data_IF_482501935049
#
_entry.id   IF_482501935049
#
_cell.length_a   1.000
_cell.length_b   1.000
_cell.length_c   1.000
_cell.angle_alpha   90.00
_cell.angle_beta   90.00
_cell.angle_gamma   90.00
#
_symmetry.space_group_name_H-M   'P 1'
#
loop_
_entity.id
_entity.type
_entity.pdbx_description
1 polymer ?
#
# COMPACT_ATOMS: atom_id res chain seq x y z
N UNK A 1 -9.82 31.95 -12.14
CA UNK A 1 -8.82 31.89 -13.62
C UNK A 1 -9.20 32.12 -14.75
N UNK A 2 -10.18 32.13 -15.32
CA UNK A 2 -10.97 32.84 -16.22
C UNK A 2 -11.41 34.14 -16.44
N UNK A 3 -12.00 34.50 -15.30
CA UNK A 3 -12.70 35.46 -14.49
C UNK A 3 -10.69 36.35 -13.64
N UNK A 4 -10.49 35.98 -13.40
CA UNK A 4 -9.14 36.21 -12.43
C UNK A 4 -7.79 35.31 -13.07
N UNK A 5 -7.12 36.30 -14.40
CA UNK A 5 -6.42 35.53 -14.48
C UNK A 5 -5.16 35.37 -13.45
N UNK A 6 -4.55 36.54 -13.11
CA UNK A 6 -3.81 37.00 -12.00
C UNK A 6 -3.47 36.26 -10.92
N UNK A 7 -4.44 35.15 -10.29
CA UNK A 7 -4.64 34.03 -9.70
C UNK A 7 -3.53 32.74 -9.77
N UNK A 8 -3.12 32.90 -11.20
CA UNK A 8 -2.60 31.62 -11.60
C UNK A 8 -0.89 31.82 -11.37
N UNK A 9 -0.62 33.21 -11.23
CA UNK A 9 0.77 33.39 -10.59
C UNK A 9 0.86 33.15 -9.14
N UNK A 10 0.15 33.29 -8.32
CA UNK A 10 -0.38 33.15 -6.56
C UNK A 10 -0.55 32.05 -6.29
N UNK A 11 -1.21 31.10 -7.67
CA UNK A 11 -0.86 29.36 -7.77
C UNK A 11 0.25 28.71 -7.85
N UNK A 12 1.28 29.64 -8.68
CA UNK A 12 2.58 28.77 -9.07
C UNK A 12 3.33 29.26 -8.41
N UNK A 13 3.59 30.70 -7.69
CA UNK A 13 3.76 31.18 -6.24
C UNK A 13 3.61 30.30 -5.14
N UNK A 14 2.20 29.25 -5.01
CA UNK A 14 1.99 28.99 -3.90
C UNK A 14 2.88 27.00 -4.22
N UNK A 15 3.22 26.87 -5.16
CA UNK A 15 3.69 25.31 -5.47
C UNK A 15 4.48 25.19 -7.17
N UNK A 16 5.67 24.66 -7.25
CA UNK A 16 5.79 24.66 -8.17
C UNK A 16 5.18 23.96 -9.10
N UNK A 17 4.33 23.04 -8.51
CA UNK A 17 2.97 21.95 -8.90
C UNK A 17 2.23 22.43 -10.06
N UNK A 18 2.29 23.44 -9.75
CA UNK A 18 1.27 24.75 -10.64
C UNK A 18 1.83 25.48 -12.12
N UNK A 19 3.59 25.43 -11.96
CA UNK A 19 3.78 26.01 -12.89
C UNK A 19 3.92 25.50 -14.90
N UNK A 20 2.84 24.71 -14.68
CA UNK A 20 2.37 24.27 -16.05
C UNK A 20 1.07 25.01 -16.66
N UNK A 21 0.65 25.59 -15.39
CA UNK A 21 -0.43 26.82 -15.64
C UNK A 21 -0.73 27.13 -16.92
N UNK A 22 0.25 27.83 -17.27
CA UNK A 22 0.53 28.76 -18.45
C UNK A 22 0.35 27.76 -19.76
N UNK A 23 0.62 26.67 -19.69
CA UNK A 23 0.64 25.44 -20.68
C UNK A 23 -1.11 25.68 -21.05
N UNK A 24 -1.50 25.70 -22.45
CA UNK A 24 -2.51 25.94 -22.87
C UNK A 24 -2.68 24.51 -23.31
N UNK A 25 -2.78 23.46 -23.06
CA UNK A 25 -3.52 22.14 -23.48
C UNK A 25 -3.18 21.70 -22.13
N UNK A 26 -2.69 21.92 -21.09
CA UNK A 26 -2.65 21.59 -19.43
C UNK A 26 -4.14 21.97 -19.03
N UNK A 27 -4.03 23.58 -19.24
CA UNK A 27 -5.07 24.59 -18.83
C UNK A 27 -6.28 24.18 -19.36
N UNK A 28 -6.73 24.01 -20.88
CA UNK A 28 -8.33 23.63 -21.39
C UNK A 28 -8.28 22.36 -20.89
N UNK A 29 -7.51 21.42 -20.52
CA UNK A 29 -8.02 20.09 -20.18
C UNK A 29 -8.23 19.38 -19.25
N UNK A 30 -6.82 19.93 -17.76
CA UNK A 30 -7.30 19.92 -16.48
C UNK A 30 -7.35 21.09 -15.65
N UNK A 31 -6.27 22.06 -15.85
CA UNK A 31 -6.40 23.43 -14.92
C UNK A 31 -8.12 24.22 -15.07
N UNK A 32 -8.91 24.26 -15.93
CA UNK A 32 -9.55 25.06 -16.11
C UNK A 32 -10.98 24.31 -15.88
N UNK A 33 -10.88 23.05 -15.19
CA UNK A 33 -12.10 22.25 -14.37
C UNK A 33 -12.14 22.06 -12.73
N UNK A 34 -10.23 22.53 -12.42
CA UNK A 34 -9.84 22.06 -11.34
C UNK A 34 -10.66 22.86 -9.96
N UNK A 35 -11.13 22.16 -9.00
CA UNK A 35 -12.15 22.75 -8.25
C UNK A 35 -11.01 23.82 -6.93
N UNK A 36 -10.91 24.14 -6.35
CA UNK A 36 -9.42 24.92 -4.97
C UNK A 36 -9.72 23.67 -4.03
N UNK A 37 -10.26 22.26 -3.58
CA UNK A 37 -9.76 21.30 -2.72
C UNK A 37 -8.60 20.88 -4.00
N UNK A 38 -8.97 20.40 -5.17
CA UNK A 38 -8.38 19.56 -6.09
C UNK A 38 -6.87 20.11 -5.77
N UNK A 39 -7.16 21.30 -6.05
CA UNK A 39 -5.86 22.72 -6.14
C UNK A 39 -5.20 22.38 -4.64
N UNK A 40 -5.83 22.32 -3.18
CA UNK A 40 -5.30 22.27 -2.09
C UNK A 40 -4.38 20.73 -2.26
N UNK A 41 -5.36 19.89 -2.49
CA UNK A 41 -4.53 18.75 -2.52
C UNK A 41 -3.30 18.31 -2.94
N UNK A 42 -3.76 18.50 -4.71
CA UNK A 42 -2.12 18.28 -5.39
C UNK A 42 -1.62 19.64 -5.25
N UNK A 43 -1.51 20.62 -4.31
CA UNK A 43 -0.39 21.16 -3.84
C UNK A 43 0.16 20.97 -2.38
N UNK A 44 -0.50 20.38 -1.61
CA UNK A 44 -0.52 19.57 -0.41
C UNK A 44 -0.92 20.80 0.76
N UNK A 45 -1.46 21.45 0.29
CA UNK A 45 -2.39 22.84 1.13
C UNK A 45 -3.43 22.01 1.67
N UNK A 46 -4.17 23.21 2.72
CA UNK A 46 -5.23 22.92 3.37
C UNK A 46 -6.25 23.68 1.97
N UNK A 47 -7.89 23.31 2.20
CA UNK A 47 -8.73 23.97 1.17
C UNK A 47 -9.00 25.02 2.01
N UNK A 48 -9.24 25.57 3.43
CA UNK A 48 -9.03 27.03 3.58
C UNK A 48 -7.72 27.99 3.10
N UNK A 49 -6.58 27.63 3.16
CA UNK A 49 -5.41 28.12 3.24
C UNK A 49 -4.96 28.73 1.34
N UNK A 50 -5.56 27.79 0.37
CA UNK A 50 -5.94 27.82 -0.79
C UNK A 50 -7.11 28.95 -0.85
N UNK A 51 -8.27 28.86 -0.42
CA UNK A 51 -9.55 30.12 -0.58
C UNK A 51 -8.98 31.34 -0.27
N UNK A 52 -7.91 31.34 1.27
CA UNK A 52 -7.75 32.59 1.78
C UNK A 52 -6.67 33.73 0.93
N UNK A 53 -5.82 32.66 0.75
CA UNK A 53 -4.70 32.96 -0.67
C UNK A 53 -5.22 33.57 -1.76
N UNK A 54 -6.05 32.52 -2.51
CA UNK A 54 -6.82 33.11 -3.25
C UNK A 54 -7.77 34.69 -3.43
N UNK A 55 -8.65 34.58 -2.23
CA UNK A 55 -9.01 35.54 -1.86
C UNK A 55 -8.92 37.06 -1.52
N UNK A 56 -7.84 36.68 -0.97
CA UNK A 56 -6.99 38.14 -0.67
C UNK A 56 -6.21 38.71 -1.66
N UNK A 57 -6.03 38.14 -2.49
CA UNK A 57 -5.25 38.85 -3.75
C UNK A 57 -6.63 39.12 -4.58
N UNK A 58 -7.70 39.09 -4.73
CA UNK A 58 -9.29 39.83 -5.55
C UNK A 58 -9.80 40.82 -4.63
N UNK A 59 -9.27 40.44 -3.28
CA UNK A 59 -9.83 41.39 -2.08
C UNK A 59 -11.04 41.16 -1.89
N UNK A 60 -11.45 39.79 -1.46
CA UNK A 60 -12.94 39.16 -1.14
C UNK A 60 -12.59 38.20 -0.06
N UNK A 61 -11.95 39.06 1.25
CA UNK A 61 -11.71 38.54 2.00
C UNK A 61 -13.13 38.65 3.01
N UNK A 62 -13.41 39.27 3.32
CA UNK A 62 -14.64 39.68 3.77
C UNK A 62 -15.95 38.91 3.35
N UNK A 63 -15.85 38.78 2.24
CA UNK A 63 -17.07 37.72 1.76
C UNK A 63 -16.90 36.11 1.92
N UNK A 64 -15.54 36.05 1.93
CA UNK A 64 -14.71 34.78 2.80
C UNK A 64 -15.27 34.06 3.63
N UNK A 65 -15.27 35.73 4.94
CA UNK A 65 -15.46 35.90 6.08
C UNK A 65 -16.85 35.56 6.74
N UNK A 66 -17.72 35.67 5.58
CA UNK A 66 -19.26 35.54 6.08
C UNK A 66 -19.34 34.11 5.57
N UNK A 67 -19.03 33.94 4.55
CA UNK A 67 -19.26 32.11 3.93
C UNK A 67 -18.69 31.08 4.73
N UNK A 68 -17.56 31.10 5.10
CA UNK A 68 -16.33 30.23 5.64
C UNK A 68 -16.11 31.16 6.66
N UNK A 69 -16.19 31.24 7.67
CA UNK A 69 -15.69 32.18 8.93
C UNK A 69 -13.93 31.05 9.31
N UNK A 70 -14.69 29.80 9.65
CA UNK A 70 -13.86 28.66 9.86
C UNK A 70 -12.08 29.07 8.66
N UNK A 71 -12.47 29.55 8.13
CA UNK A 71 -11.07 29.89 7.04
C UNK A 71 -10.27 31.63 7.71
N UNK A 72 -10.94 32.21 8.07
CA UNK A 72 -10.38 33.29 8.93
C UNK A 72 -9.17 32.85 9.75
N UNK A 73 -9.90 31.81 10.72
CA UNK A 73 -9.03 31.73 11.85
C UNK A 73 -8.43 30.58 11.59
N UNK A 74 -8.12 30.44 10.52
CA UNK A 74 -7.23 29.21 9.43
C UNK A 74 -5.28 30.20 9.47
N UNK A 75 -5.21 31.29 9.60
CA UNK A 75 -4.38 32.15 10.52
C UNK A 75 -3.69 31.90 11.37
N UNK A 76 -4.49 32.00 11.97
CA UNK A 76 -4.36 31.55 13.63
C UNK A 76 -3.77 29.92 14.16
N UNK A 77 -4.69 29.36 13.43
CA UNK A 77 -4.18 27.71 13.65
C UNK A 77 -3.01 27.05 13.15
N UNK A 78 -2.68 27.96 11.70
CA UNK A 78 -1.29 27.70 11.07
C UNK A 78 -0.19 27.95 11.64
N UNK A 79 -0.25 29.08 12.41
CA UNK A 79 0.99 29.74 13.26
C UNK A 79 0.70 29.12 14.15
N UNK A 80 0.20 28.93 15.23
CA UNK A 80 0.08 28.51 16.69
C UNK A 80 0.54 26.47 16.36
N UNK A 81 0.67 25.91 15.56
CA UNK A 81 1.17 24.63 15.70
C UNK A 81 2.04 24.73 14.26
N UNK A 82 2.60 25.16 13.46
CA UNK A 82 4.23 25.66 12.69
C UNK A 82 5.40 26.25 13.94
N UNK A 83 4.90 26.37 14.51
CA UNK A 83 5.41 27.56 15.41
C UNK A 83 6.61 27.34 16.37
N UNK A 84 5.62 26.24 16.98
CA UNK A 84 5.88 25.41 18.33
C UNK A 84 6.93 24.47 17.93
N UNK A 85 7.85 25.25 17.43
CA UNK A 85 9.38 24.19 17.32
C UNK A 85 9.21 22.81 19.17
N UNK A 86 9.07 21.72 18.79
CA UNK A 86 9.71 20.84 19.15
C UNK A 86 10.81 21.36 20.80
N UNK A 87 10.99 20.82 22.08
CA UNK A 87 11.75 20.95 22.88
C UNK A 87 12.76 20.58 22.77
N UNK A 88 12.62 19.39 22.56
CA UNK A 88 13.54 18.81 22.19
C UNK A 88 14.60 19.14 20.78
N UNK A 89 14.24 19.59 19.79
CA UNK A 89 14.56 20.11 18.79
C UNK A 89 16.12 21.40 19.09
N UNK A 90 16.02 21.90 20.15
CA UNK A 90 17.34 22.24 20.98
C UNK A 90 18.88 21.52 20.49
N UNK A 91 18.56 20.44 21.24
CA UNK A 91 19.65 19.41 20.85
C UNK A 91 19.59 18.55 19.86
N UNK A 92 18.67 19.09 18.66
CA UNK A 92 19.42 18.63 16.87
C UNK A 92 20.55 18.86 16.65
N UNK A 93 21.63 19.47 17.09
CA UNK A 93 23.11 20.05 17.07
C UNK A 93 23.76 18.32 17.37
N UNK A 94 23.07 17.88 18.05
CA UNK A 94 24.00 16.21 18.37
C UNK A 94 23.08 15.05 17.14
N UNK A 95 22.30 15.80 16.74
CA UNK A 95 21.77 14.77 15.48
C UNK A 95 22.71 14.40 14.62
N UNK A 96 23.19 12.57 14.57
CA UNK A 96 23.40 12.70 12.81
C UNK A 96 22.74 12.89 11.75
N UNK A 97 23.58 13.42 10.71
CA UNK A 97 23.23 13.38 9.42
C UNK A 97 22.98 12.13 8.62
N UNK A 98 21.76 11.62 8.03
CA UNK A 98 21.62 10.81 6.97
C UNK A 98 21.23 11.99 5.69
N UNK A 99 22.12 11.84 4.52
CA UNK A 99 21.71 12.66 3.41
C UNK A 99 21.60 11.53 2.43
N UNK A 100 20.52 11.49 1.98
CA UNK A 100 19.91 10.37 0.88
C UNK A 100 19.52 10.79 -0.48
N UNK A 101 20.16 12.29 -1.03
CA UNK A 101 19.43 13.09 -2.11
C UNK A 101 20.81 12.47 -2.92
N UNK A 102 20.33 12.09 -3.88
CA UNK A 102 21.58 10.97 -4.86
C UNK A 102 21.53 10.00 -4.82
N UNK A 103 20.89 9.22 -3.85
CA UNK A 103 21.09 7.87 -3.21
C UNK A 103 20.44 6.96 -4.44
N UNK A 104 21.34 6.13 -5.08
CA UNK A 104 21.41 4.95 -6.32
C UNK A 104 19.93 3.57 -5.71
N UNK A 105 20.18 4.05 -4.36
CA UNK A 105 19.51 2.87 -3.86
C UNK A 105 17.99 3.61 -2.81
N UNK A 106 17.26 2.74 -2.46
CA UNK A 106 16.25 3.00 -1.70
C UNK A 106 16.61 3.30 -0.15
N UNK A 107 16.33 4.44 0.50
CA UNK A 107 17.01 4.22 1.86
C UNK A 107 16.21 4.18 2.89
N UNK A 108 14.95 3.41 2.72
CA UNK A 108 14.26 3.05 4.23
C UNK A 108 14.55 2.19 4.44
N UNK A 109 15.56 1.12 4.36
CA UNK A 109 16.29 0.26 5.19
C UNK A 109 17.19 1.24 5.94
N UNK A 110 18.14 2.31 5.45
CA UNK A 110 18.83 2.72 6.61
C UNK A 110 18.61 3.72 7.53
N UNK A 111 17.76 4.57 7.40
CA UNK A 111 16.95 5.07 8.27
C UNK A 111 15.97 3.95 9.13
N UNK A 112 15.38 2.57 8.62
CA UNK A 112 15.03 2.14 9.84
C UNK A 112 15.46 1.63 10.57
N UNK A 113 16.99 1.16 10.01
CA UNK A 113 18.19 0.75 10.97
C UNK A 113 18.92 1.43 11.98
N UNK A 114 18.81 2.61 11.35
CA UNK A 114 19.35 3.87 12.32
C UNK A 114 18.37 3.99 13.38
N UNK A 115 16.58 3.96 12.92
CA UNK A 115 16.23 4.82 13.80
C UNK A 115 15.80 3.28 15.29
N UNK A 116 16.04 2.27 14.44
CA UNK A 116 16.34 1.20 15.68
C UNK A 116 16.90 1.04 16.48
N UNK A 117 18.26 1.71 16.09
CA UNK A 117 19.22 1.70 16.88
C UNK A 117 18.82 3.14 18.11
N UNK A 118 18.20 3.98 17.88
CA UNK A 118 18.30 4.46 18.99
C UNK A 118 17.43 4.97 20.53
N UNK A 119 17.91 4.83 21.10
CA UNK A 119 17.58 4.74 22.41
C UNK A 119 16.21 6.38 22.62
N UNK A 120 15.78 6.02 23.37
CA UNK A 120 14.69 6.84 24.00
C UNK A 120 15.43 8.33 24.62
N UNK A 121 15.22 9.63 24.18
CA UNK A 121 16.20 10.76 23.83
C UNK A 121 17.05 11.22 22.91
N UNK A 122 17.19 10.49 22.25
CA UNK A 122 18.24 9.91 20.76
C UNK A 122 17.36 10.53 19.62
N UNK A 123 17.99 11.02 18.83
CA UNK A 123 17.49 11.38 17.30
C UNK A 123 18.47 11.49 16.23
N UNK A 124 18.21 11.83 14.70
CA UNK A 124 18.83 11.61 13.35
C UNK A 124 18.49 12.69 12.98
N UNK A 125 19.28 13.30 11.80
CA UNK A 125 18.69 14.65 10.84
C UNK A 125 18.52 13.66 9.57
N UNK A 126 17.12 13.79 9.05
CA UNK A 126 17.43 13.49 8.01
C UNK A 126 17.54 14.25 6.43
N UNK A 127 18.04 14.50 5.40
CA UNK A 127 18.29 15.36 4.19
C UNK A 127 17.86 14.58 3.15
N UNK A 128 17.01 14.91 2.26
CA UNK A 128 16.30 14.71 1.07
C UNK A 128 15.70 16.04 -0.15
N UNK A 129 15.40 15.26 -0.87
CA UNK A 129 14.56 16.14 -1.94
C UNK A 129 12.82 16.46 -1.75
N UNK A 130 12.24 15.79 -1.04
CA UNK A 130 11.07 16.23 -1.05
C UNK A 130 10.74 15.62 0.56
N UNK A 131 9.52 16.36 1.32
CA UNK A 131 9.24 15.42 2.69
C UNK A 131 8.47 14.17 2.40
N UNK A 132 9.27 13.24 3.33
CA UNK A 132 8.47 11.82 3.02
C UNK A 132 7.58 11.12 4.21
N UNK A 133 6.35 12.33 4.32
CA UNK A 133 5.40 12.03 4.77
C UNK A 133 4.92 10.36 4.91
N UNK A 134 5.20 9.30 4.52
CA UNK A 134 5.01 7.58 4.83
C UNK A 134 6.07 7.64 5.51
N UNK A 135 7.12 7.60 5.48
CA UNK A 135 8.15 7.48 5.96
C UNK A 135 8.33 8.30 7.63
N UNK A 136 8.23 9.68 7.60
CA UNK A 136 7.45 10.09 9.28
C UNK A 136 6.60 9.75 9.70
N UNK A 137 5.53 9.09 9.43
CA UNK A 137 4.22 8.60 10.03
C UNK A 137 4.99 6.97 10.23
N UNK A 138 5.74 6.08 9.15
CA UNK A 138 6.22 5.39 9.43
C UNK A 138 7.28 5.34 11.43
N UNK A 139 8.15 6.26 11.33
CA UNK A 139 8.88 6.63 12.40
C UNK A 139 7.98 6.93 13.93
N UNK A 140 6.89 7.69 13.19
CA UNK A 140 6.24 8.35 14.25
C UNK A 140 5.12 7.28 15.29
N UNK A 141 5.05 6.15 14.35
CA UNK A 141 4.35 5.32 14.74
C UNK A 141 5.26 3.99 15.72
N UNK A 142 6.65 4.21 15.39
CA UNK A 142 7.47 3.75 16.24
C UNK A 142 7.94 4.21 17.23
N UNK A 143 7.32 5.54 17.62
CA UNK A 143 7.38 6.28 18.89
C UNK A 143 8.48 7.80 18.64
N UNK A 144 8.51 7.59 17.58
CA UNK A 144 9.37 8.84 16.99
C UNK A 144 8.48 10.53 16.93
N UNK A 145 9.12 11.60 17.51
CA UNK A 145 8.49 12.65 17.59
C UNK A 145 9.27 13.32 15.63
N UNK A 146 8.96 13.72 15.18
CA UNK A 146 9.95 14.69 14.10
C UNK A 146 9.33 16.25 13.75
N UNK A 147 10.26 17.22 12.94
CA UNK A 147 10.13 18.52 12.68
C UNK A 147 10.98 18.38 11.71
N UNK A 148 10.33 19.15 10.49
CA UNK A 148 10.67 19.12 8.94
C UNK A 148 10.59 20.85 8.92
N UNK A 149 12.11 20.95 8.68
CA UNK A 149 12.65 22.50 7.91
C UNK A 149 12.59 22.22 6.24
N UNK A 150 12.01 23.02 5.70
CA UNK A 150 12.67 23.11 4.01
C UNK A 150 13.20 24.27 3.92
N UNK A 151 14.20 23.74 3.63
CA UNK A 151 15.91 24.55 3.09
C UNK A 151 15.65 25.37 1.87
N UNK A 152 14.99 24.71 0.84
CA UNK A 152 14.72 24.89 -0.18
C UNK A 152 13.85 24.24 -1.00
N UNK A 153 13.45 24.33 -2.75
CA UNK A 153 12.46 23.56 -3.43
C UNK A 153 12.94 22.37 -3.56
N UNK A 154 14.06 22.09 -3.51
CA UNK A 154 15.34 20.41 -3.73
C UNK A 154 16.47 19.78 -2.47
N UNK A 155 15.71 20.65 -1.25
CA UNK A 155 16.09 20.32 0.04
C UNK A 155 15.23 20.28 1.75
N UNK A 156 15.19 19.22 1.59
CA UNK A 156 14.38 19.34 3.31
C UNK A 156 15.55 18.36 4.27
N UNK A 157 15.10 19.43 5.58
CA UNK A 157 15.59 18.70 6.77
C UNK A 157 14.85 17.75 7.21
N UNK A 158 14.51 16.85 7.82
CA UNK A 158 13.67 15.94 8.75
C UNK A 158 14.36 15.72 10.13
N UNK A 159 14.09 16.41 10.83
CA UNK A 159 14.94 15.71 12.43
C UNK A 159 13.77 15.04 13.25
N UNK A 160 14.36 13.71 13.58
CA UNK A 160 13.38 12.86 14.01
C UNK A 160 13.88 12.30 15.35
N UNK A 161 13.44 12.56 16.74
CA UNK A 161 13.28 12.37 18.11
C UNK A 161 12.93 11.71 18.55
N UNK A 162 13.03 10.26 19.43
CA UNK A 162 12.61 9.34 20.06
C UNK A 162 11.90 9.27 21.18
N UNK A 163 11.05 9.47 21.43
CA UNK A 163 10.25 10.21 22.93
C UNK A 163 10.70 9.13 23.94
N UNK A 164 10.59 9.54 24.93
CA UNK A 164 10.82 9.48 26.74
C UNK A 164 9.31 8.69 26.59
N UNK A 165 9.24 7.27 26.97
CA UNK A 165 7.88 6.76 27.12
C UNK A 165 7.87 6.37 28.82
N UNK A 166 6.49 6.66 29.23
CA UNK A 166 6.24 6.92 31.18
C UNK A 166 6.40 5.17 31.01
N UNK A 167 7.18 3.86 30.45
CA UNK A 167 6.88 2.56 30.91
C UNK A 167 7.79 1.85 29.77
N UNK A 168 9.32 2.14 30.36
CA UNK A 168 10.33 0.78 30.08
C UNK A 168 11.27 1.48 30.77
N UNK A 169 11.68 1.18 32.00
CA UNK A 169 13.02 0.85 32.27
C UNK A 169 13.97 0.04 30.98
N UNK A 170 15.10 1.01 30.59
CA UNK A 170 15.76 0.40 29.37
C UNK A 170 16.99 0.10 30.46
N UNK A 171 16.73 -1.49 29.78
CA UNK A 171 17.54 -2.56 30.42
C UNK A 171 18.21 -2.57 29.42
N UNK A 172 19.41 -2.10 29.58
CA UNK A 172 20.95 -2.28 28.55
C UNK A 172 20.67 -3.58 28.02
N UNK A 173 20.33 -3.38 26.71
CA UNK A 173 20.52 -4.44 25.70
C UNK A 173 22.25 -4.97 25.46
N UNK A 174 22.21 -5.97 25.88
CA UNK A 174 23.81 -6.47 25.70
C UNK A 174 23.50 -6.79 24.03
N UNK A 175 24.09 -6.34 23.02
CA UNK A 175 24.51 -6.67 21.95
C UNK A 175 24.72 -8.09 22.00
N UNK A 176 24.20 -9.05 21.86
CA UNK A 176 24.31 -10.22 20.84
C UNK A 176 22.99 -10.35 19.73
N UNK A 177 23.59 -11.24 18.93
CA UNK A 177 23.64 -11.84 18.15
C UNK A 177 21.80 -11.54 17.49
N UNK A 178 21.63 -10.45 16.95
CA UNK A 178 20.40 -10.25 15.81
C UNK A 178 20.28 -10.94 14.94
N UNK A 179 19.87 -11.69 14.13
CA UNK A 179 19.68 -12.42 12.53
C UNK A 179 19.70 -11.33 12.01
N UNK A 180 20.20 -11.03 10.82
CA UNK A 180 20.30 -9.80 10.39
C UNK A 180 19.28 -10.54 9.27
N UNK A 181 18.66 -9.70 8.58
CA UNK A 181 17.23 -9.73 7.71
C UNK A 181 17.30 -8.80 6.29
N UNK A 182 16.84 -9.09 5.13
CA UNK A 182 16.44 -8.01 4.24
C UNK A 182 14.68 -8.83 3.95
N UNK A 183 14.08 -7.98 4.06
CA UNK A 183 12.29 -7.88 4.35
C UNK A 183 11.92 -7.57 2.64
N UNK A 184 11.00 -8.03 2.13
CA UNK A 184 10.74 -7.43 0.33
C UNK A 184 9.04 -7.39 0.30
N UNK A 185 8.16 -6.96 -0.44
CA UNK A 185 6.92 -7.07 -0.71
C UNK A 185 6.90 -6.30 -2.07
N UNK A 186 5.93 -6.93 -2.61
CA UNK A 186 5.00 -6.68 -3.84
C UNK A 186 3.51 -6.44 -4.03
N UNK A 187 3.14 -6.74 -2.71
CA UNK A 187 1.64 -6.39 -2.53
C UNK A 187 0.80 -5.94 -1.16
N UNK A 188 1.12 -4.55 -1.51
CA UNK A 188 0.56 -3.70 -0.96
C UNK A 188 -1.01 -3.77 0.20
N UNK A 189 -1.54 -4.90 0.15
CA UNK A 189 -2.48 -5.87 1.01
C UNK A 189 -1.84 -6.29 1.51
N UNK A 190 -0.21 -6.40 2.46
CA UNK A 190 -0.03 -7.14 3.46
C UNK A 190 0.53 -5.85 4.39
N UNK A 191 0.61 -4.61 3.71
CA UNK A 191 1.14 -3.60 4.24
C UNK A 191 1.01 -3.72 5.95
N UNK A 192 -0.55 -3.42 6.14
CA UNK A 192 -0.71 -3.63 7.53
C UNK A 192 -0.43 -4.41 8.55
N UNK A 193 -0.23 -5.82 7.98
CA UNK A 193 0.66 -6.70 8.31
C UNK A 193 1.62 -6.58 8.69
N UNK A 194 2.45 -5.76 8.24
CA UNK A 194 4.01 -5.31 7.80
C UNK A 194 4.30 -4.65 9.13
N UNK A 195 3.27 -3.22 9.38
CA UNK A 195 3.29 -2.48 10.07
C UNK A 195 3.43 -3.35 11.41
N UNK A 196 2.11 -3.97 11.53
CA UNK A 196 2.03 -4.77 13.08
C UNK A 196 3.80 -5.45 13.24
N UNK A 197 3.90 -5.82 12.38
CA UNK A 197 5.49 -6.48 12.59
C UNK A 197 6.37 -6.04 13.27
N UNK A 198 6.61 -4.66 12.34
CA UNK A 198 7.85 -3.26 12.71
C UNK A 198 7.43 -2.74 13.96
N UNK A 199 6.44 -2.80 14.24
CA UNK A 199 6.28 -2.92 15.94
C UNK A 199 6.07 -3.89 17.22
N UNK A 200 6.52 -5.36 16.43
CA UNK A 200 6.76 -6.13 17.72
C UNK A 200 7.63 -6.20 18.51
N UNK A 201 7.92 -5.61 19.50
CA UNK A 201 9.04 -6.03 20.11
C UNK A 201 9.78 -7.18 20.53
N UNK A 202 9.21 -8.54 20.60
CA UNK A 202 9.49 -9.73 20.70
C UNK A 202 9.82 -9.82 19.14
N UNK A 203 9.84 -9.88 18.11
CA UNK A 203 10.21 -9.71 16.96
C UNK A 203 11.73 -8.99 16.71
N UNK A 204 11.60 -7.98 16.66
CA UNK A 204 12.79 -6.56 16.61
C UNK A 204 13.93 -7.16 17.85
N UNK A 205 13.55 -7.90 19.02
CA UNK A 205 14.49 -8.20 20.18
C UNK A 205 15.65 -9.11 18.76
N UNK A 206 14.96 -10.13 18.10
CA UNK A 206 15.58 -11.09 17.41
C UNK A 206 16.06 -10.87 16.32
N UNK A 207 15.86 -10.06 15.31
CA UNK A 207 16.22 -9.49 14.30
C UNK A 207 16.78 -7.92 14.25
N UNK A 208 17.71 -8.25 13.25
CA UNK A 208 18.05 -6.63 12.60
C UNK A 208 18.02 -6.22 11.46
N UNK A 209 16.75 -5.85 10.60
CA UNK A 209 16.25 -5.35 9.16
C UNK A 209 17.73 -4.58 8.82
N UNK A 210 18.10 -5.06 7.86
CA UNK A 210 19.33 -4.63 6.72
C UNK A 210 18.75 -4.03 5.35
N UNK A 211 17.27 -4.58 5.10
CA UNK A 211 16.86 -3.55 3.90
C UNK A 211 15.01 -3.76 4.44
N UNK A 212 14.58 -2.88 4.07
CA UNK A 212 13.20 -3.03 4.04
C UNK A 212 12.04 -2.84 2.58
N UNK A 213 12.09 -3.44 1.68
CA UNK A 213 11.33 -2.78 0.37
C UNK A 213 10.08 -2.92 0.00
N UNK A 214 9.30 -1.99 -0.13
CA UNK A 214 8.08 -1.95 -0.90
C UNK A 214 8.13 -1.55 -2.09
N UNK A 215 7.95 -2.54 -3.07
CA UNK A 215 7.87 -2.76 -4.75
C UNK A 215 6.20 -2.10 -4.76
N UNK A 216 6.38 -0.65 -5.92
CA UNK A 216 5.71 -0.51 -6.60
C UNK A 216 5.42 -1.22 -8.17
N UNK A 217 6.07 -1.93 -8.47
CA UNK A 217 6.41 -2.55 -9.54
C UNK A 217 6.85 -4.01 -9.10
N UNK A 218 5.85 -4.95 -9.55
CA UNK A 218 6.36 -6.61 -9.33
C UNK A 218 6.98 -7.19 -9.62
N UNK A 219 7.72 -6.46 -11.34
CA UNK A 219 8.86 -6.89 -12.31
C UNK A 219 10.19 -6.97 -10.93
N UNK A 220 10.48 -5.69 -10.39
CA UNK A 220 11.92 -5.40 -9.87
C UNK A 220 11.98 -6.15 -7.91
N UNK A 221 10.32 -6.66 -7.73
CA UNK A 221 10.44 -7.57 -6.60
C UNK A 221 11.38 -9.10 -6.71
N UNK A 222 10.61 -9.59 -8.18
CA UNK A 222 11.25 -11.02 -8.55
C UNK A 222 12.75 -11.41 -8.23
N UNK A 223 13.51 -10.22 -9.14
CA UNK A 223 14.91 -9.66 -9.37
C UNK A 223 15.72 -10.08 -8.03
N UNK A 224 15.30 -9.41 -6.73
CA UNK A 224 15.62 -9.47 -5.48
C UNK A 224 15.96 -10.88 -4.63
N UNK A 225 15.01 -11.80 -5.02
CA UNK A 225 14.19 -12.87 -4.26
C UNK A 225 15.46 -14.47 -5.68
N UNK A 226 15.35 -13.88 -7.36
CA UNK A 226 15.98 -14.67 -7.83
C UNK A 226 17.37 -14.45 -7.77
N UNK A 227 18.10 -13.50 -7.04
CA UNK A 227 19.34 -13.04 -6.75
C UNK A 227 19.78 -13.36 -5.51
N UNK A 228 19.13 -13.56 -4.88
CA UNK A 228 19.05 -14.02 -2.98
C UNK A 228 19.53 -12.79 -2.31
N UNK A 229 18.72 -11.26 -2.84
CA UNK A 229 19.50 -9.86 -2.07
C UNK A 229 17.99 -10.07 -0.63
N UNK A 230 16.87 -10.62 -1.05
CA UNK A 230 15.98 -10.78 0.18
C UNK A 230 15.68 -12.29 0.77
N UNK A 231 15.72 -12.23 1.93
CA UNK A 231 15.78 -13.35 2.72
C UNK A 231 14.10 -14.18 2.90
N UNK A 232 13.38 -12.80 3.30
CA UNK A 232 12.07 -13.08 3.67
C UNK A 232 11.03 -12.04 2.67
N UNK A 233 10.30 -12.85 2.15
CA UNK A 233 9.07 -11.88 1.32
C UNK A 233 7.87 -11.86 1.43
N UNK A 234 6.67 -11.13 1.24
CA UNK A 234 5.36 -11.13 0.91
C UNK A 234 4.93 -10.96 -0.18
N UNK A 235 4.58 -12.50 -0.85
CA UNK A 235 4.05 -12.33 -2.14
C UNK A 235 2.50 -13.24 -2.85
N UNK A 236 2.56 -13.35 -3.85
CA UNK A 236 1.66 -13.95 -3.80
C UNK A 236 1.45 -15.07 -4.26
N UNK A 237 0.69 -16.44 -4.23
CA UNK A 237 0.92 -18.09 -3.85
C UNK A 237 1.80 -17.97 -5.70
N UNK A 238 1.12 -17.40 -6.68
CA UNK A 238 0.88 -17.89 -8.02
C UNK A 238 2.76 -17.52 -8.54
N UNK A 239 3.17 -16.47 -7.83
CA UNK A 239 4.50 -16.08 -7.95
C UNK A 239 5.89 -16.59 -7.81
N UNK A 240 5.28 -17.19 -6.18
CA UNK A 240 5.83 -17.95 -5.26
C UNK A 240 6.43 -19.14 -5.74
N UNK A 241 4.80 -19.81 -6.44
CA UNK A 241 4.85 -21.33 -7.10
C UNK A 241 5.63 -21.21 -8.32
N UNK A 242 5.17 -20.43 -9.35
CA UNK A 242 6.73 -20.21 -10.55
C UNK A 242 7.53 -20.24 -10.20
N UNK A 243 8.31 -19.43 -9.31
CA UNK A 243 9.65 -19.18 -9.32
C UNK A 243 10.26 -20.17 -8.92
N UNK A 244 9.64 -21.36 -7.52
CA UNK A 244 9.97 -22.25 -6.71
C UNK A 244 9.81 -23.59 -8.15
N UNK A 245 9.39 -23.64 -8.78
CA UNK A 245 9.39 -24.43 -10.18
C UNK A 245 10.34 -24.38 -11.08
N UNK A 246 10.42 -23.04 -10.96
CA UNK A 246 11.97 -22.49 -11.77
C UNK A 246 13.15 -22.89 -11.01
N UNK A 247 13.16 -23.23 -10.08
CA UNK A 247 14.56 -23.65 -9.85
C UNK A 247 15.27 -22.87 -8.46
N UNK A 248 14.47 -21.72 -7.81
CA UNK A 248 14.46 -20.81 -7.22
C UNK A 248 14.40 -21.25 -5.83
N UNK A 249 14.59 -21.68 -4.85
CA UNK A 249 14.41 -22.35 -3.48
C UNK A 249 13.61 -21.56 -2.90
N UNK A 250 12.38 -21.31 -2.15
CA UNK A 250 11.78 -20.68 -1.38
C UNK A 250 10.56 -21.47 -1.14
N UNK A 251 10.61 -21.29 -0.13
CA UNK A 251 9.41 -21.71 1.49
C UNK A 251 8.46 -20.77 2.02
N UNK A 252 7.37 -21.39 1.26
CA UNK A 252 6.01 -20.36 1.40
C UNK A 252 5.37 -20.67 3.06
N UNK A 253 5.71 -20.23 3.84
CA UNK A 253 5.19 -21.07 5.33
C UNK A 253 4.03 -20.53 6.21
N UNK A 254 3.31 -19.13 5.28
CA UNK A 254 1.85 -19.33 5.21
C UNK A 254 1.26 -18.93 4.46
N UNK A 255 0.24 -18.86 4.60
CA UNK A 255 -0.96 -17.75 3.40
C UNK A 255 -1.39 -17.08 4.54
N UNK A 256 -1.80 -15.92 3.70
CA UNK A 256 -2.01 -14.74 5.21
C UNK A 256 -3.64 -14.00 4.41
N UNK A 257 -3.51 -13.84 3.04
CA UNK A 257 -4.47 -12.98 2.19
C UNK A 257 -5.46 -14.16 1.28
N UNK A 258 -6.91 -13.87 1.43
CA UNK A 258 -7.33 -15.02 1.06
C UNK A 258 -8.29 -14.07 0.24
N UNK A 259 -9.50 -14.70 -0.95
CA UNK A 259 -10.95 -14.24 -1.22
C UNK A 259 -10.88 -12.94 -1.93
N UNK A 260 -9.66 -12.25 -2.70
CA UNK A 260 -9.16 -11.37 -2.84
C UNK A 260 -9.70 -10.20 -4.16
N UNK A 261 -10.84 -11.14 -4.88
CA UNK A 261 -10.98 -11.02 -6.31
C UNK A 261 -12.73 -9.97 -6.03
N UNK A 262 -12.75 -9.26 -6.28
CA UNK A 262 -14.69 -8.34 -6.87
C UNK A 262 -14.64 -7.95 -8.15
N UNK A 263 -15.97 -8.24 -8.94
CA UNK A 263 -16.12 -7.49 -10.25
C UNK A 263 -17.10 -6.49 -9.48
N UNK A 264 -16.86 -5.13 -9.90
CA UNK A 264 -17.47 -3.87 -9.43
C UNK A 264 -18.10 -3.41 -10.55
N UNK A 265 -19.11 -2.77 -10.49
CA UNK A 265 -20.04 -2.41 -11.34
C UNK A 265 -20.03 -0.74 -10.91
N UNK A 266 -21.34 0.11 -11.59
CA UNK A 266 -21.02 1.18 -11.42
C UNK A 266 -22.44 1.62 -12.28
N UNK A 267 -23.17 2.37 -11.36
CA UNK A 267 -24.76 2.73 -12.02
C UNK A 267 -25.61 1.54 -12.43
N UNK A 268 -25.27 0.34 -12.03
CA UNK A 268 -26.17 -0.96 -12.10
C UNK A 268 -25.55 -1.78 -10.86
N UNK A 269 -26.37 -2.52 -11.10
CA UNK A 269 -25.89 -4.27 -10.43
C UNK A 269 -26.07 -5.24 -11.28
N UNK A 270 -25.24 -6.14 -11.04
CA UNK A 270 -25.35 -7.27 -11.87
C UNK A 270 -25.08 -8.56 -10.42
N UNK A 271 -26.10 -9.08 -10.65
CA UNK A 271 -26.42 -10.03 -9.60
C UNK A 271 -25.88 -11.80 -10.14
N UNK A 272 -25.21 -11.51 -11.45
CA UNK A 272 -24.69 -13.20 -12.21
C UNK A 272 -23.92 -12.57 -12.98
N UNK A 273 -23.02 -13.31 -13.87
CA UNK A 273 -22.43 -12.70 -15.30
C UNK A 273 -23.33 -12.77 -16.39
N UNK A 274 -24.14 -13.06 -16.19
CA UNK A 274 -25.35 -12.96 -17.29
C UNK A 274 -25.48 -11.61 -17.87
N UNK A 275 -25.87 -10.54 -16.23
CA UNK A 275 -26.55 -9.36 -16.29
C UNK A 275 -24.82 -8.77 -16.76
N UNK A 276 -24.24 -9.09 -17.17
CA UNK A 276 -22.57 -8.40 -17.63
C UNK A 276 -22.62 -8.02 -19.01
N UNK A 277 -24.02 -8.80 -19.27
CA UNK A 277 -23.57 -9.49 -21.16
C UNK A 277 -24.32 -7.76 -21.38
N UNK A 278 -23.25 -7.27 -22.51
CA UNK A 278 -23.48 -5.99 -23.75
C UNK A 278 -22.57 -4.46 -22.32
N UNK A 279 -21.83 -5.15 -21.67
CA UNK A 279 -20.86 -4.16 -21.00
C UNK A 279 -19.45 -4.72 -21.25
N UNK A 280 -18.36 -3.83 -21.64
CA UNK A 280 -17.16 -4.15 -21.32
C UNK A 280 -16.24 -4.16 -20.08
N UNK A 281 -15.95 -5.29 -19.48
CA UNK A 281 -15.24 -5.88 -18.50
C UNK A 281 -13.97 -5.74 -18.47
N UNK A 282 -13.47 -5.03 -17.42
CA UNK A 282 -12.05 -4.16 -17.32
C UNK A 282 -11.54 -5.43 -16.55
N UNK A 283 -10.42 -6.19 -16.95
CA UNK A 283 -9.97 -7.05 -16.37
C UNK A 283 -8.07 -6.49 -16.72
N UNK A 284 -7.94 -6.16 -15.27
CA UNK A 284 -5.97 -6.08 -14.42
C UNK A 284 -4.87 -7.31 -15.51
N UNK A 285 -3.94 -6.84 -15.72
CA UNK A 285 -3.32 -7.40 -16.26
C UNK A 285 -3.58 -7.85 -17.99
N UNK A 286 -2.76 -9.06 -18.17
CA UNK A 286 -3.20 -9.66 -19.52
C UNK A 286 -4.10 -10.67 -19.46
N UNK A 287 -4.87 -11.11 -20.62
CA UNK A 287 -5.35 -12.38 -20.84
C UNK A 287 -4.60 -13.75 -20.11
N UNK A 288 -3.19 -14.01 -20.30
CA UNK A 288 -2.46 -14.88 -19.54
C UNK A 288 -2.41 -14.95 -17.86
N UNK A 289 -3.13 -14.42 -17.79
CA UNK A 289 -3.11 -13.73 -15.97
C UNK A 289 -3.76 -14.35 -14.69
N UNK A 290 -3.44 -14.50 -13.60
CA UNK A 290 -4.25 -15.39 -12.78
C UNK A 290 -5.40 -14.63 -12.51
N UNK A 291 -5.66 -12.74 -12.64
CA UNK A 291 -7.03 -12.57 -12.29
C UNK A 291 -8.24 -12.87 -13.47
N UNK A 292 -7.72 -13.26 -14.58
CA UNK A 292 -8.78 -13.56 -15.93
C UNK A 292 -9.30 -15.04 -15.84
N UNK A 293 -7.73 -16.02 -15.28
CA UNK A 293 -7.97 -17.28 -15.50
C UNK A 293 -8.87 -17.67 -14.33
N UNK A 294 -9.33 -17.05 -13.21
CA UNK A 294 -10.14 -17.18 -11.88
C UNK A 294 -11.38 -16.77 -12.44
N UNK A 295 -11.31 -15.81 -13.29
CA UNK A 295 -12.41 -15.57 -13.52
C UNK A 295 -13.62 -16.05 -15.05
N UNK A 296 -12.39 -16.88 -16.23
CA UNK A 296 -12.53 -18.01 -16.56
C UNK A 296 -13.41 -19.16 -15.99
N UNK A 297 -12.44 -19.24 -15.20
CA UNK A 297 -13.02 -20.75 -14.01
C UNK A 297 -14.25 -20.82 -13.71
N UNK A 298 -14.17 -19.56 -12.34
CA UNK A 298 -15.58 -19.32 -12.29
C UNK A 298 -17.13 -19.16 -13.19
N UNK A 299 -16.79 -18.56 -14.44
CA UNK A 299 -17.88 -18.39 -15.73
C UNK A 299 -18.34 -19.43 -15.87
N UNK A 300 -17.22 -20.72 -16.48
CA UNK A 300 -17.79 -22.09 -17.11
C UNK A 300 -18.52 -22.50 -15.89
N UNK A 301 -18.22 -22.90 -14.58
CA UNK A 301 -18.44 -23.63 -13.69
C UNK A 301 -19.87 -23.07 -12.80
N UNK A 302 -20.40 -21.90 -13.33
CA UNK A 302 -21.45 -20.91 -13.62
C UNK A 302 -22.36 -21.49 -14.96
N UNK A 303 -22.10 -22.45 -15.59
CA UNK A 303 -22.74 -22.28 -17.00
C UNK A 303 -22.02 -21.15 -18.36
N UNK A 304 -21.67 -20.19 -17.96
CA UNK A 304 -21.18 -19.40 -18.84
C UNK A 304 -19.88 -19.97 -19.61
N UNK A 305 -20.22 -19.53 -21.11
CA UNK A 305 -19.09 -19.21 -21.85
C UNK A 305 -18.65 -17.97 -21.73
N UNK A 306 -17.62 -17.65 -21.80
CA UNK A 306 -16.62 -16.79 -21.63
C UNK A 306 -16.37 -15.96 -22.90
N UNK A 307 -16.03 -16.64 -23.87
CA UNK A 307 -15.99 -16.17 -25.28
C UNK A 307 -17.84 -15.84 -25.60
N UNK A 308 -18.58 -15.16 -24.64
CA UNK A 308 -19.71 -14.45 -25.16
C UNK A 308 -19.86 -13.15 -24.37
N UNK A 309 -18.67 -12.69 -23.78
CA UNK A 309 -18.37 -11.65 -22.70
C UNK A 309 -17.20 -10.84 -23.66
N UNK A 310 -17.24 -9.23 -23.29
CA UNK A 310 -16.68 -8.35 -24.09
C UNK A 310 -15.27 -8.67 -23.06
N UNK A 311 -14.66 -8.77 -23.12
CA UNK A 311 -13.17 -8.52 -21.68
C UNK A 311 -11.94 -7.45 -22.39
N UNK A 312 -11.86 -6.28 -21.88
CA UNK A 312 -10.72 -5.57 -22.43
C UNK A 312 -9.50 -5.56 -21.06
N UNK A 313 -7.99 -5.40 -21.42
CA UNK A 313 -7.49 -5.59 -20.87
C UNK A 313 -6.65 -4.47 -21.27
N UNK A 314 -5.63 -3.85 -20.56
CA UNK A 314 -4.77 -2.98 -20.93
C UNK A 314 -3.61 -2.82 -21.18
N UNK A 315 -3.44 -1.79 -21.44
CA UNK A 315 -2.03 -2.46 -22.55
C UNK A 315 -0.60 -1.08 -22.29
N UNK A 316 0.35 -1.17 -22.33
CA UNK A 316 0.92 -3.03 -22.08
C UNK A 316 0.33 -3.89 -20.96
N UNK A 317 -0.07 -3.72 -20.26
CA UNK A 317 -0.36 -4.56 -19.15
C UNK A 317 -1.49 -3.51 -18.14
N UNK A 318 -2.90 -3.76 -18.20
CA UNK A 318 -3.54 -2.98 -17.83
C UNK A 318 -3.51 -2.69 -15.28
N UNK A 319 -3.16 -2.09 -15.20
CA UNK A 319 -2.79 -2.07 -13.76
C UNK A 319 -3.77 -1.98 -13.01
N UNK A 320 -4.07 -2.58 -11.53
CA UNK A 320 -5.06 -2.45 -11.03
C UNK A 320 -5.55 -1.04 -10.55
N UNK A 321 -4.30 -0.15 -10.32
CA UNK A 321 -4.68 1.65 -9.81
C UNK A 321 -5.11 2.03 -11.00
N UNK A 322 -4.40 1.92 -12.17
CA UNK A 322 -5.12 2.55 -13.35
C UNK A 322 -6.53 2.16 -13.70
N UNK A 323 -6.78 0.99 -13.39
CA UNK A 323 -8.12 0.46 -14.05
C UNK A 323 -9.10 1.15 -12.56
N UNK A 324 -8.72 0.97 -11.59
CA UNK A 324 -9.35 1.81 -10.47
C UNK A 324 -9.70 3.48 -10.50
N UNK A 325 -8.30 3.87 -11.14
CA UNK A 325 -8.52 5.40 -11.45
C UNK A 325 -9.66 5.69 -12.42
N UNK A 326 -9.79 5.42 -13.60
CA UNK A 326 -10.23 5.01 -14.99
C UNK A 326 -12.50 4.98 -14.13
N UNK A 327 -12.55 3.85 -13.64
CA UNK A 327 -13.62 3.47 -13.03
C UNK A 327 -14.44 4.72 -11.66
N UNK A 328 -13.48 4.48 -11.13
CA UNK A 328 -13.47 6.01 -10.20
C UNK A 328 -13.85 7.58 -10.75
N UNK A 329 -13.31 7.74 -12.10
CA UNK A 329 -13.70 8.57 -12.82
C UNK A 329 -15.30 8.55 -13.76
N UNK A 330 -15.49 7.41 -14.15
CA UNK A 330 -17.09 6.88 -14.96
C UNK A 330 -16.26 6.80 -15.82
N UNK A 331 -14.97 6.44 -16.50
CA UNK A 331 -14.53 6.56 -17.74
C UNK A 331 -15.21 4.65 -18.20
N UNK A 332 -15.31 3.75 -17.39
CA UNK A 332 -15.70 2.62 -17.01
C UNK A 332 -16.53 2.58 -16.18
N UNK A 333 -17.39 1.23 -16.36
CA UNK A 333 -18.72 1.02 -15.52
C UNK A 333 -18.86 -0.62 -15.00
N UNK A 334 -17.69 -1.33 -15.71
CA UNK A 334 -17.36 -2.87 -15.45
C UNK A 334 -16.03 -3.32 -14.88
N UNK A 335 -15.22 -3.75 -13.76
CA UNK A 335 -14.12 -3.63 -13.30
C UNK A 335 -14.03 -4.85 -12.15
N UNK A 336 -13.18 -5.61 -13.14
CA UNK A 336 -12.54 -6.80 -12.33
C UNK A 336 -11.34 -6.13 -10.99
N UNK A 337 -11.13 -5.93 -10.23
CA UNK A 337 -10.29 -5.36 -8.66
C UNK A 337 -9.76 -6.44 -7.76
N UNK A 338 -8.98 -6.06 -7.26
CA UNK A 338 -8.47 -6.86 -5.82
C UNK A 338 -8.49 -5.72 -4.88
N UNK A 339 -8.42 -6.79 -3.54
CA UNK A 339 -7.80 -5.09 -2.44
C UNK A 339 -6.44 -5.03 -2.63
N UNK A 340 -5.99 -3.98 -1.90
CA UNK A 340 -6.86 -3.03 -1.47
C UNK A 340 -7.56 -1.82 -2.60
N UNK A 341 -7.46 -2.25 -3.71
CA UNK A 341 -7.60 -1.36 -4.76
C UNK A 341 -9.72 -1.31 -4.87
N UNK A 342 -10.10 -2.51 -4.51
CA UNK A 342 -11.65 -2.53 -4.73
C UNK A 342 -12.22 -1.83 -3.89
N UNK A 343 -11.41 -1.56 -2.62
CA UNK A 343 -11.91 -0.76 -1.48
C UNK A 343 -12.07 0.24 -1.60
N UNK A 344 -10.74 0.79 -2.16
CA UNK A 344 -10.68 2.16 -2.24
C UNK A 344 -11.63 2.76 -3.34
N UNK A 345 -11.95 2.30 -4.60
CA UNK A 345 -12.83 2.36 -5.55
C UNK A 345 -13.83 2.49 -5.08
N UNK A 346 -14.40 1.54 -3.91
CA UNK A 346 -15.73 1.43 -3.65
C UNK A 346 -15.71 3.05 -2.64
N UNK A 347 -14.77 3.26 -2.04
CA UNK A 347 -14.72 5.13 -1.10
C UNK A 347 -14.99 6.05 -1.77
N UNK A 348 -14.62 6.24 -2.81
CA UNK A 348 -14.25 7.32 -3.81
C UNK A 348 -15.65 7.25 -5.01
N UNK A 349 -16.12 6.34 -5.03
CA UNK A 349 -17.24 6.40 -6.25
C UNK A 349 -18.44 5.64 -5.34
N UNK A 350 -19.66 6.76 -5.28
CA UNK A 350 -20.53 6.82 -4.05
C UNK A 350 -21.78 5.41 -5.08
N UNK A 351 -22.01 5.51 -6.33
CA UNK A 351 -22.44 4.88 -6.96
C UNK A 351 -21.50 3.11 -7.55
N UNK A 352 -20.92 3.10 -7.14
CA UNK A 352 -20.24 2.03 -7.34
C UNK A 352 -20.77 0.78 -6.32
N UNK A 353 -21.06 -0.95 -6.96
CA UNK A 353 -21.40 -1.41 -5.82
C UNK A 353 -20.64 -2.62 -6.10
N UNK A 354 -20.23 -3.67 -5.27
CA UNK A 354 -19.98 -4.92 -5.52
C UNK A 354 -20.82 -5.71 -6.08
N UNK A 355 -20.91 -6.00 -7.37
CA UNK A 355 -21.82 -6.84 -8.27
C UNK A 355 -21.29 -8.40 -7.69
N UNK A 356 -20.17 -9.01 -8.15
CA UNK A 356 -19.96 -10.55 -7.64
C UNK A 356 -18.46 -10.42 -7.02
N UNK A 357 -18.37 -11.07 -5.92
CA UNK A 357 -17.06 -11.36 -4.96
C UNK A 357 -16.76 -13.12 -5.18
N UNK A 358 -15.65 -12.64 -5.94
CA UNK A 358 -15.27 -14.28 -6.28
C UNK A 358 -15.38 -15.12 -5.08
N UNK A 359 -15.11 -14.83 -4.08
CA UNK A 359 -15.28 -15.80 -2.92
C UNK A 359 -16.84 -16.41 -2.73
N UNK A 360 -17.70 -16.14 -3.13
CA UNK A 360 -19.11 -16.36 -2.87
C UNK A 360 -19.39 -17.60 -3.83
N UNK A 361 -18.90 -17.50 -5.21
CA UNK A 361 -18.61 -18.17 -6.25
C UNK A 361 -17.88 -19.01 -5.97
N UNK A 362 -16.17 -19.01 -5.61
CA UNK A 362 -15.51 -20.18 -5.22
C UNK A 362 -16.12 -21.46 -4.14
N UNK A 363 -17.06 -20.71 -2.82
CA UNK A 363 -17.43 -21.45 -2.10
C UNK A 363 -18.56 -22.05 -2.33
N UNK A 364 -19.20 -21.87 -3.38
CA UNK A 364 -20.67 -21.90 -3.91
C UNK A 364 -20.20 -23.83 -4.61
N UNK A 365 -19.00 -23.22 -5.17
CA UNK A 365 -18.34 -24.72 -6.35
C UNK A 365 -17.44 -25.45 -5.48
N UNK A 366 -16.93 -25.18 -4.38
CA UNK A 366 -15.71 -26.17 -3.49
C UNK A 366 -16.36 -25.53 -2.53
N UNK A 367 -17.29 -26.14 -1.75
CA UNK A 367 -18.19 -26.43 -0.18
C UNK A 367 -16.87 -26.82 0.76
N UNK A 368 -16.13 -27.59 0.29
CA UNK A 368 -14.88 -28.50 0.73
C UNK A 368 -13.46 -27.89 0.75
N UNK A 369 -13.23 -26.75 0.01
CA UNK A 369 -11.85 -26.79 -0.91
C UNK A 369 -11.57 -25.38 0.02
N UNK A 370 -12.47 -24.44 0.78
CA UNK A 370 -12.13 -23.43 1.65
C UNK A 370 -12.19 -22.41 1.01
N UNK A 371 -10.88 -21.62 1.35
CA UNK A 371 -11.06 -19.96 0.58
C UNK A 371 -9.95 -20.03 -0.92
N UNK A 372 -10.60 -19.05 -1.66
CA UNK A 372 -9.22 -18.04 -2.52
C UNK A 372 -7.76 -18.10 -2.22
N UNK A 373 -7.15 -18.85 -2.19
CA UNK A 373 -5.76 -18.43 -1.65
C UNK A 373 -5.16 -17.01 -2.87
N UNK A 374 -4.34 -15.97 -1.72
CA UNK A 374 -3.65 -14.98 -2.73
C UNK A 374 -2.26 -14.97 -2.37
N UNK A 375 -2.16 -14.28 -0.91
CA UNK A 375 -0.53 -14.08 -0.85
C UNK A 375 -0.70 -14.74 0.87
N UNK A 376 0.55 -14.62 0.93
CA UNK A 376 1.45 -15.14 1.80
C UNK A 376 2.82 -15.10 2.18
N UNK A 377 3.29 -15.65 3.29
CA UNK A 377 5.04 -15.17 3.82
C UNK A 377 5.94 -16.29 3.10
N UNK A 378 6.80 -15.63 2.71
CA UNK A 378 7.68 -16.72 1.70
C UNK A 378 9.24 -16.37 2.37
N UNK A 379 10.35 -17.65 2.71
CA UNK A 379 11.32 -17.43 2.91
C UNK A 379 12.26 -17.54 1.77
N UNK A 380 13.33 -17.27 1.48
CA UNK A 380 14.75 -18.27 0.82
C UNK A 380 14.89 -19.37 1.93
N UNK A 381 14.79 -20.38 1.11
CA UNK A 381 14.81 -21.74 1.62
C UNK A 381 16.25 -21.97 2.61
N UNK A 382 17.39 -21.53 2.44
CA UNK A 382 18.51 -21.38 2.76
C UNK A 382 18.60 -20.87 4.10
N UNK A 383 17.46 -19.38 4.35
CA UNK A 383 17.49 -18.52 5.59
C UNK A 383 16.34 -19.67 6.61
N UNK A 384 15.48 -20.33 5.81
CA UNK A 384 14.77 -20.88 6.36
C UNK A 384 15.11 -22.24 7.12
N UNK A 385 16.64 -22.70 6.73
CA UNK A 385 17.00 -23.50 7.07
C UNK A 385 17.89 -23.71 8.39
N UNK A 386 18.64 -22.53 7.92
CA UNK A 386 19.83 -21.65 9.40
C UNK A 386 19.18 -21.31 10.25
N UNK A 387 17.66 -20.54 10.21
CA UNK A 387 17.01 -19.88 11.14
C UNK A 387 15.64 -19.97 11.20
N UNK A 388 15.51 -21.28 11.66
CA UNK A 388 13.90 -21.85 12.06
C UNK A 388 13.53 -21.00 12.80
N UNK A 389 13.84 -20.66 14.02
CA UNK A 389 13.56 -19.92 15.51
C UNK A 389 12.82 -18.48 14.97
N UNK A 390 13.31 -18.03 14.08
CA UNK A 390 13.09 -16.94 13.50
C UNK A 390 11.81 -17.14 12.59
N UNK A 391 11.79 -18.01 11.49
CA UNK A 391 10.82 -18.31 11.12
C UNK A 391 9.11 -18.56 11.86
N UNK A 392 9.80 -19.33 13.02
CA UNK A 392 8.68 -19.84 14.07
C UNK A 392 7.96 -18.20 14.42
N UNK A 393 8.89 -17.18 14.85
CA UNK A 393 8.76 -16.15 15.23
C UNK A 393 8.07 -15.21 14.42
N UNK A 394 8.25 -15.25 13.23
CA UNK A 394 7.09 -14.46 12.14
C UNK A 394 6.32 -15.43 11.88
N UNK A 395 6.09 -16.86 11.88
CA UNK A 395 4.93 -17.40 11.67
C UNK A 395 4.12 -16.71 13.51
N UNK A 396 4.08 -16.91 14.15
CA UNK A 396 3.49 -16.89 15.62
C UNK A 396 2.79 -14.88 15.56
N UNK A 397 4.03 -14.07 14.94
CA UNK A 397 3.38 -12.51 14.78
C UNK A 397 2.71 -12.36 14.02
N UNK A 398 2.87 -13.21 12.86
CA UNK A 398 1.77 -12.44 11.43
C UNK A 398 0.75 -13.50 12.08
N UNK A 399 0.38 -14.39 12.98
CA UNK A 399 -0.61 -15.05 13.60
C UNK A 399 -1.59 -13.65 14.43
N UNK A 400 -0.49 -13.29 15.53
CA UNK A 400 -1.11 -12.10 16.27
C UNK A 400 -1.66 -10.89 15.51
N UNK A 401 -0.56 -10.67 14.78
CA UNK A 401 -1.29 -8.83 14.11
C UNK A 401 -2.18 -9.82 13.28
N UNK A 402 -2.70 -10.52 12.18
CA UNK A 402 -3.83 -10.37 11.53
C UNK A 402 -4.98 -10.40 12.87
N UNK A 403 -4.81 -10.88 14.23
CA UNK A 403 -5.83 -11.34 15.08
C UNK A 403 -5.86 -9.91 15.50
N UNK A 404 -5.35 -9.13 15.82
CA UNK A 404 -5.31 -7.93 16.18
C UNK A 404 -5.86 -6.50 14.68
N UNK A 405 -5.88 -7.11 13.74
CA UNK A 405 -6.32 -6.01 12.41
C UNK A 405 -8.14 -6.52 12.66
N UNK A 406 -8.11 -7.92 12.80
CA UNK A 406 -9.58 -8.55 12.46
C UNK A 406 -10.25 -7.66 13.36
N UNK A 407 -9.45 -7.87 14.67
CA UNK A 407 -10.45 -7.23 16.47
C UNK A 407 -10.40 -5.98 16.19
N UNK A 408 -9.20 -4.77 15.71
CA UNK A 408 -10.09 -3.42 15.46
C UNK A 408 -9.25 -2.54 14.38
N UNK A 409 -10.53 -3.54 13.10
CA UNK A 409 -9.96 -2.36 11.73
C UNK A 409 -9.87 -1.23 12.02
N UNK A 410 -10.39 -0.51 12.68
CA UNK A 410 -10.55 1.08 12.81
C UNK A 410 -8.97 1.55 13.50
N UNK A 411 -8.44 1.16 14.35
CA UNK A 411 -7.31 1.75 14.65
C UNK A 411 -6.09 1.29 13.97
N UNK A 412 -6.59 -0.39 13.03
CA UNK A 412 -5.70 -1.11 12.52
C UNK A 412 -5.14 0.06 10.99
N UNK A 413 -6.59 0.32 10.79
CA UNK A 413 -6.42 1.52 9.59
C UNK A 413 -5.13 3.06 10.14
N UNK A 414 -5.55 3.56 11.41
CA UNK A 414 -5.11 4.62 12.02
C UNK A 414 -3.61 4.00 11.96
N UNK A 415 -2.83 3.05 12.32
CA UNK A 415 -1.58 2.67 12.36
C UNK A 415 -1.08 2.55 11.14
N UNK A 416 -2.00 2.71 9.99
CA UNK A 416 -1.48 2.04 8.54
C UNK A 416 -1.74 2.41 7.41
N UNK A 417 -2.57 3.72 7.60
CA UNK A 417 -3.38 4.76 6.23
C UNK A 417 -1.90 4.99 5.64
N UNK A 418 -1.02 5.99 6.54
CA UNK A 418 -0.12 6.45 5.38
C UNK A 418 0.90 5.43 4.54
N UNK A 419 1.51 4.40 4.58
CA UNK A 419 1.91 3.44 3.97
C UNK A 419 0.72 2.79 3.40
N UNK A 420 -0.07 2.79 3.39
CA UNK A 420 -0.80 2.64 2.34
C UNK A 420 -1.42 3.78 1.61
N UNK A 421 -1.22 4.98 1.40
CA UNK A 421 -1.66 6.04 0.63
C UNK A 421 -2.72 6.79 0.77
N UNK A 422 -3.44 6.43 1.79
CA UNK A 422 -5.03 6.30 1.79
C UNK A 422 -5.62 6.92 2.91
N UNK A 423 -7.08 7.85 3.12
CA UNK A 423 -7.02 8.00 4.36
C UNK A 423 -7.64 6.94 5.56
N UNK A 424 -7.65 7.11 6.73
CA UNK A 424 -7.96 5.91 7.81
C UNK A 424 -9.26 5.63 7.04
N UNK A 425 -10.66 6.18 6.89
CA UNK A 425 -11.64 5.79 6.55
C UNK A 425 -11.29 4.92 5.11
N UNK A 426 -10.96 4.83 4.38
CA UNK A 426 -10.45 3.94 3.48
C UNK A 426 -10.02 3.02 3.59
N UNK A 427 -9.02 2.81 4.22
CA UNK A 427 -7.81 1.96 4.95
C UNK A 427 -9.04 0.48 5.94
N UNK A 428 -10.06 1.33 6.90
CA UNK A 428 -10.37 1.04 7.42
C UNK A 428 -11.71 0.09 6.71
N UNK A 429 -12.61 0.71 5.55
CA UNK A 429 -13.25 0.10 4.48
C UNK A 429 -12.42 -1.36 3.68
N UNK A 430 -10.96 -1.21 3.48
CA UNK A 430 -10.45 -1.70 2.85
C UNK A 430 -10.32 -3.34 4.95
N UNK A 431 -10.00 -3.01 5.56
CA UNK A 431 -9.29 -4.08 6.44
C UNK A 431 -10.99 -4.19 6.89
N UNK A 432 -12.21 -4.29 6.52
CA UNK A 432 -13.40 -4.30 7.07
C UNK A 432 -13.59 -5.61 5.69
N UNK A 433 -12.68 -5.70 4.94
CA UNK A 433 -13.12 -6.71 3.67
C UNK A 433 -12.59 -7.48 2.93
N UNK A 434 -11.16 -7.68 3.57
CA UNK A 434 -10.09 -8.13 3.23
C UNK A 434 -10.12 -9.18 4.32
N UNK A 435 -9.84 -10.77 3.45
CA UNK A 435 -9.98 -12.24 4.29
C UNK A 435 -8.96 -12.47 4.40
N UNK A 436 -8.39 -11.84 6.13
CA UNK A 436 -6.41 -12.10 6.69
C UNK A 436 -7.30 -13.21 7.43
N UNK A 437 -6.83 -14.37 7.27
CA UNK A 437 -6.81 -15.46 7.90
C UNK A 437 -5.42 -16.53 7.60
N UNK A 438 -4.54 -15.86 8.89
CA UNK A 438 -3.94 -16.91 9.33
C UNK A 438 -3.44 -18.23 9.31
N UNK A 439 -2.81 -18.98 8.06
CA UNK A 439 -2.79 -20.34 7.63
C UNK A 439 -1.28 -21.36 6.98
N UNK A 440 -1.43 -22.37 7.91
CA UNK A 440 0.02 -22.90 7.96
C UNK A 440 0.35 -23.28 6.54
N UNK A 441 1.45 -23.54 5.67
CA UNK A 441 1.45 -23.49 4.05
C UNK A 441 1.52 -24.93 4.11
N UNK A 442 1.86 -25.62 5.03
CA UNK A 442 2.20 -27.10 4.44
C UNK A 442 0.75 -27.85 5.02
N UNK A 443 0.03 -27.28 5.93
CA UNK A 443 -1.14 -28.05 6.62
C UNK A 443 -2.30 -27.54 5.22
N UNK A 444 -2.00 -26.35 4.63
CA UNK A 444 -3.15 -25.76 3.60
C UNK A 444 -2.25 -26.51 2.29
N UNK A 445 -1.62 -26.79 2.25
CA UNK A 445 -0.69 -27.29 0.63
C UNK A 445 -1.98 -28.03 -0.82
N UNK A 446 -2.36 -28.64 -0.15
CA UNK A 446 -3.59 -29.47 -1.00
C UNK A 446 -4.51 -28.27 -1.73
N UNK A 447 -5.26 -27.53 -0.89
CA UNK A 447 -6.04 -26.49 -1.40
C UNK A 447 -5.45 -25.58 -2.06
N UNK A 448 -4.32 -25.04 -1.87
CA UNK A 448 -3.34 -23.82 -2.69
C UNK A 448 -2.74 -25.05 -4.23
N UNK A 449 -2.29 -26.01 -3.86
CA UNK A 449 -1.72 -27.04 -4.86
C UNK A 449 -2.86 -27.20 -6.08
N UNK A 450 -4.27 -27.43 -5.39
CA UNK A 450 -5.70 -27.13 -6.50
C UNK A 450 -5.96 -25.60 -6.77
N UNK A 451 -5.37 -24.75 -6.48
CA UNK A 451 -6.15 -23.41 -6.98
C UNK A 451 -4.85 -23.37 -8.16
N UNK A 452 -3.27 -23.70 -7.85
CA UNK A 452 -2.55 -23.46 -9.12
C UNK A 452 -2.95 -24.76 -9.91
N UNK A 453 -3.55 -25.63 -10.25
CA UNK A 453 -4.22 -26.69 -10.92
C UNK A 453 -5.30 -26.00 -12.05
N UNK A 454 -6.13 -24.97 -11.10
CA UNK A 454 -7.53 -24.39 -11.52
C UNK A 454 -6.53 -23.37 -12.48
N UNK A 455 -6.01 -22.79 -12.44
CA UNK A 455 -5.39 -21.64 -13.08
C UNK A 455 -4.28 -22.57 -14.55
N UNK A 456 -3.80 -23.51 -14.37
CA UNK A 456 -3.41 -24.28 -14.63
C UNK A 456 -3.86 -25.00 -16.16
N UNK A 457 -4.96 -25.32 -16.03
CA UNK A 457 -6.22 -25.53 -16.42
C UNK A 457 -6.61 -24.48 -17.50
N UNK A 458 -7.10 -23.17 -16.94
CA UNK A 458 -7.30 -22.36 -17.84
C UNK A 458 -6.22 -21.40 -18.37
N UNK A 459 -5.29 -22.05 -18.09
CA UNK A 459 -3.48 -20.76 -18.87
C UNK A 459 -3.35 -20.20 -18.60
N UNK A 460 -3.60 -19.82 -17.09
CA UNK A 460 -2.99 -18.48 -16.67
C UNK A 460 -1.93 -19.40 -15.33
N UNK A 461 -1.57 -20.01 -15.27
CA UNK A 461 -0.59 -20.73 -14.69
C UNK A 461 0.36 -21.61 -15.48
N UNK A 462 1.75 -21.44 -16.07
CA UNK A 462 2.42 -22.66 -16.67
C UNK A 462 3.33 -23.03 -15.81
N UNK A 463 3.62 -24.49 -15.94
CA UNK A 463 4.13 -24.72 -14.70
C UNK A 463 5.11 -25.80 -15.91
N UNK A 464 6.71 -25.84 -15.61
CA UNK A 464 7.29 -26.51 -16.26
C UNK A 464 7.72 -28.08 -15.58
N UNK A 465 7.40 -28.14 -14.37
CA UNK A 465 7.52 -29.07 -13.40
C UNK A 465 6.21 -29.82 -13.21
N UNK A 466 6.13 -31.03 -12.86
CA UNK A 466 4.82 -31.61 -11.44
C UNK A 466 4.27 -30.47 -10.55
N UNK A 467 3.58 -30.30 -10.19
CA UNK A 467 2.92 -29.32 -9.34
C UNK A 467 2.60 -29.82 -7.78
N UNK A 468 2.77 -31.35 -8.12
CA UNK A 468 2.88 -32.29 -6.62
C UNK A 468 4.64 -31.34 -5.84
N UNK A 469 5.49 -31.46 -7.12
CA UNK A 469 7.12 -30.90 -6.26
C UNK A 469 6.62 -29.73 -5.47
N UNK A 470 5.56 -28.69 -5.62
CA UNK A 470 5.42 -27.64 -4.54
C UNK A 470 4.82 -27.93 -3.11
N UNK A 471 4.79 -29.10 -2.58
CA UNK A 471 4.35 -29.71 -1.68
C UNK A 471 5.84 -29.74 -0.56
N UNK A 472 6.89 -29.73 -1.62
CA UNK A 472 8.07 -29.20 -0.26
C UNK A 472 7.84 -28.23 -0.04
N UNK A 473 7.74 -26.58 -0.96
CA UNK A 473 8.24 -25.12 -1.12
C UNK A 473 6.92 -25.15 0.27
N UNK A 474 5.57 -25.83 0.42
CA UNK A 474 4.95 -25.24 1.77
C UNK A 474 5.22 -25.48 3.01
N UNK A 475 6.02 -26.76 2.98
CA UNK A 475 6.72 -27.45 4.10
C UNK A 475 7.78 -26.02 4.95
#
# INVERSE_FOLDING_TARGET
LNEYPELKETLKEMSPKFSKLDNKMVYNTVGKFARVKDIAKMGGFSTCEVLHTLNKVIGMEEELAASFPECIDAEILVETEKNKQPEWLSDRAEFREMNVIGSEEDPLADIMKKAQSLKAGEGFKLVQIFEPIPLINMLNSLGFEHYTEQINDFKFEIYFYKKETESSEAEEHQAGDKVPVVIQSATPVVYPIIMKLLKSKELMDKIEIKELKMWDKAESHMSWLMNGKADITFSAVVAAAKLYLNGIDLRMKSVNVWDNFYLLTRGYQADNFGDLKGHEIHVPLAKGTPPFGVTKYLMKKKGYNPDDFDFVFGQPFGRPEELKAKFVRGEIDTVLLREPEASFALKEAEDAVVSIAYKDLWQEIHPEAGKLPNAGLVFKGEFADQHPEIVDLFMKEIAKAIREINEDPKKSAEESFDIMGQTPEAVEKFLKRVTFDFKSGSENAAEIIYYLKVLAEEGSFKAKKDLSELEEMFK
#
